data_IF_880904041043
#
_entry.id   IF_880904041043
#
_cell.length_a   1.000
_cell.length_b   1.000
_cell.length_c   1.000
_cell.angle_alpha   90.00
_cell.angle_beta   90.00
_cell.angle_gamma   90.00
#
_symmetry.space_group_name_H-M   'P 1'
#
loop_
_entity.id
_entity.type
_entity.pdbx_description
1 polymer ?
#
# COMPACT_ATOMS: atom_id res chain seq x y z
N UNK A 1 1.54 0.40 -16.70
CA UNK A 1 1.46 0.53 -15.04
C UNK A 1 1.84 -0.72 -14.57
N UNK A 2 2.48 -0.61 -13.41
CA UNK A 2 2.44 -1.71 -12.37
C UNK A 2 1.79 -1.06 -11.23
N UNK A 3 1.13 -2.39 -10.46
CA UNK A 3 0.34 -2.15 -9.35
C UNK A 3 1.35 -3.03 -8.22
N UNK A 4 2.88 -1.85 -7.55
CA UNK A 4 3.99 -2.75 -7.09
C UNK A 4 3.51 -2.54 -5.22
N UNK A 5 2.59 -1.48 -5.24
CA UNK A 5 1.96 -1.73 -3.56
C UNK A 5 0.69 -2.90 -3.31
N UNK A 6 -0.19 -2.28 -2.51
CA UNK A 6 -1.22 -2.85 -2.81
C UNK A 6 -1.40 -4.28 -3.99
N UNK A 7 -1.68 -5.35 -4.26
CA UNK A 7 -1.60 -5.93 -5.41
C UNK A 7 -2.93 -5.99 -5.66
N UNK A 8 -4.17 -5.91 -4.63
CA UNK A 8 -5.71 -6.25 -4.91
C UNK A 8 -5.64 -5.30 -3.29
N UNK A 9 -7.73 -5.34 -3.10
CA UNK A 9 -8.31 -5.57 -1.69
C UNK A 9 -9.58 -6.32 -1.66
N UNK A 10 -10.06 -6.94 -0.23
CA UNK A 10 -10.71 -7.51 -0.25
C UNK A 10 -11.67 -6.71 1.04
N UNK A 11 -13.42 -6.78 1.11
CA UNK A 11 -14.13 -6.55 1.59
C UNK A 11 -14.66 -6.76 3.11
N UNK A 12 -14.91 -6.07 3.96
CA UNK A 12 -15.51 -7.53 5.26
C UNK A 12 -16.11 -6.82 5.91
N UNK A 13 -15.93 -5.17 6.07
CA UNK A 13 -16.91 -4.98 6.72
C UNK A 13 -17.75 -3.79 5.85
N UNK A 14 -19.45 -3.93 6.56
CA UNK A 14 -20.88 -3.15 6.15
C UNK A 14 -20.46 -2.04 5.59
N UNK A 15 -19.67 -0.58 6.08
CA UNK A 15 -19.62 0.10 5.55
C UNK A 15 -18.81 0.65 4.62
N UNK A 16 -17.50 -0.34 4.35
CA UNK A 16 -16.55 -0.21 3.64
C UNK A 16 -17.50 -0.82 2.34
N UNK A 17 -18.11 -2.50 2.50
CA UNK A 17 -18.78 -2.37 1.09
C UNK A 17 -19.98 -1.70 0.77
N UNK A 18 -20.42 -0.67 1.45
CA UNK A 18 -21.45 0.40 0.67
C UNK A 18 -20.58 1.28 -0.37
N UNK A 19 -19.23 1.70 0.73
CA UNK A 19 -18.03 2.90 -0.32
C UNK A 19 -17.71 1.59 -1.86
N UNK A 20 -17.49 0.97 -1.29
CA UNK A 20 -16.79 -0.33 -2.78
C UNK A 20 -18.01 -0.13 -3.69
N UNK A 21 -19.02 -0.10 -3.21
CA UNK A 21 -20.21 -0.06 -4.68
C UNK A 21 -20.40 1.17 -4.96
N UNK A 22 -20.24 1.95 -4.53
CA UNK A 22 -20.46 3.61 -5.19
C UNK A 22 -19.24 3.43 -6.29
N UNK A 23 -17.66 3.25 -5.67
CA UNK A 23 -16.72 2.98 -6.65
C UNK A 23 -16.79 2.40 -7.43
N UNK A 24 -17.31 0.86 -7.56
CA UNK A 24 -18.07 0.31 -8.60
C UNK A 24 -19.02 1.07 -9.87
N UNK A 25 -19.69 1.56 -8.94
CA UNK A 25 -20.50 1.99 -9.86
C UNK A 25 -20.70 3.80 -10.81
N UNK A 26 -19.43 4.13 -10.15
CA UNK A 26 -18.27 5.63 -10.24
C UNK A 26 -17.26 4.88 -11.93
N UNK A 27 -17.26 3.39 -12.00
CA UNK A 27 -16.15 2.76 -12.53
C UNK A 27 -14.70 3.26 -12.24
N UNK A 28 -14.52 3.24 -10.97
CA UNK A 28 -13.12 3.53 -10.24
C UNK A 28 -13.04 1.93 -9.80
N UNK A 29 -13.58 1.22 -9.63
CA UNK A 29 -13.12 -0.27 -8.63
C UNK A 29 -13.83 -1.49 -9.89
N UNK A 30 -13.11 -2.26 -10.05
CA UNK A 30 -14.20 -3.51 -10.48
C UNK A 30 -13.60 -5.11 -9.77
N UNK A 31 -14.22 -6.16 -9.40
CA UNK A 31 -13.75 -7.02 -8.93
C UNK A 31 -12.58 -7.73 -10.15
N UNK A 32 -11.76 -8.21 -9.36
CA UNK A 32 -10.35 -9.03 -10.34
C UNK A 32 -10.73 -10.57 -9.95
N UNK A 33 -11.67 -11.01 -11.05
CA UNK A 33 -11.57 -12.94 -11.38
C UNK A 33 -10.75 -13.24 -11.72
N UNK A 34 -9.35 -13.77 -10.96
CA UNK A 34 -8.41 -14.19 -11.09
C UNK A 34 -8.41 -15.80 -10.56
N UNK A 35 -7.76 -16.34 -11.39
CA UNK A 35 -7.73 -17.67 -11.03
C UNK A 35 -5.85 -17.86 -9.91
N UNK A 36 -6.36 -18.18 -8.98
CA UNK A 36 -5.21 -17.41 -7.64
C UNK A 36 -4.90 -19.26 -6.80
N UNK A 37 -3.89 -19.58 -6.91
CA UNK A 37 -2.77 -20.72 -5.85
C UNK A 37 -2.31 -20.69 -5.17
N UNK A 38 -1.90 -21.26 -4.25
CA UNK A 38 -0.72 -21.84 -3.15
C UNK A 38 0.51 -22.53 -3.73
N UNK A 39 1.49 -21.75 -3.59
CA UNK A 39 2.49 -22.62 -4.53
C UNK A 39 3.75 -23.09 -3.35
N UNK A 40 3.95 -24.50 -3.49
CA UNK A 40 4.57 -25.35 -2.58
C UNK A 40 5.61 -25.64 -3.27
N UNK A 41 7.19 -24.81 -3.24
CA UNK A 41 8.12 -25.45 -3.92
C UNK A 41 7.81 -26.16 -5.43
N UNK A 42 7.31 -25.43 -6.18
CA UNK A 42 6.82 -25.79 -7.76
C UNK A 42 5.38 -25.98 -8.07
N UNK A 43 4.92 -26.51 -6.76
CA UNK A 43 3.72 -27.62 -7.05
C UNK A 43 2.70 -26.43 -6.70
N UNK A 44 1.85 -26.02 -7.69
CA UNK A 44 0.31 -25.95 -7.41
C UNK A 44 -0.55 -26.19 -7.18
N UNK A 45 -1.20 -25.77 -5.78
CA UNK A 45 -2.65 -26.10 -4.91
C UNK A 45 -3.78 -24.83 -5.39
N UNK A 46 -5.01 -25.74 -5.62
CA UNK A 46 -5.76 -24.66 -5.33
C UNK A 46 -5.73 -23.52 -4.21
N UNK A 47 -6.25 -21.99 -4.06
CA UNK A 47 -6.80 -21.61 -2.96
C UNK A 47 -7.71 -21.74 -2.21
N UNK A 48 -7.72 -22.17 -1.07
CA UNK A 48 -8.90 -23.30 0.06
C UNK A 48 -9.75 -22.60 -0.04
N UNK A 49 -9.97 -21.35 -0.05
CA UNK A 49 -11.29 -19.88 0.00
C UNK A 49 -11.30 -19.60 -0.91
N UNK A 50 -12.16 -19.17 -1.44
CA UNK A 50 -12.59 -17.98 -2.65
C UNK A 50 -12.74 -17.12 -1.46
N UNK A 51 -12.08 -15.84 -2.46
CA UNK A 51 -12.10 -14.53 -1.59
C UNK A 51 -12.46 -13.67 -2.78
N UNK A 52 -13.55 -12.99 -2.88
CA UNK A 52 -13.75 -12.10 -3.53
C UNK A 52 -12.37 -10.94 -3.87
N UNK A 53 -11.90 -10.14 -4.66
CA UNK A 53 -10.84 -9.35 -4.83
C UNK A 53 -11.46 -8.30 -5.65
N UNK A 54 -11.24 -7.10 -5.06
CA UNK A 54 -11.30 -5.93 -5.94
C UNK A 54 -10.03 -5.35 -6.18
N UNK A 55 -9.86 -4.49 -7.35
CA UNK A 55 -8.61 -3.66 -8.33
C UNK A 55 -9.62 -2.16 -8.27
N UNK A 56 -8.60 -1.19 -8.04
CA UNK A 56 -9.27 0.13 -9.21
C UNK A 56 -8.42 -0.17 -10.05
N UNK A 57 -9.16 0.87 -11.17
CA UNK A 57 -8.80 1.23 -12.64
C UNK A 57 -8.49 2.72 -12.83
N UNK A 58 -7.58 2.75 -14.02
CA UNK A 58 -6.65 1.71 -14.31
C UNK A 58 -5.63 0.92 -13.67
N UNK A 59 -5.62 1.60 -12.23
CA UNK A 59 -4.17 1.48 -12.02
C UNK A 59 -4.93 1.53 -10.03
N UNK A 60 -3.99 1.11 -9.26
CA UNK A 60 -4.40 0.78 -7.52
C UNK A 60 -4.39 1.99 -7.00
N UNK A 61 -4.02 2.77 -7.62
CA UNK A 61 -3.83 4.51 -7.15
C UNK A 61 -5.49 5.32 -7.55
N UNK A 62 -5.61 4.91 -8.93
CA UNK A 62 -6.88 5.14 -9.02
C UNK A 62 -8.00 5.57 -8.09
N UNK A 63 -8.52 4.81 -6.78
CA UNK A 63 -9.10 5.46 -5.71
C UNK A 63 -8.48 6.85 -5.29
N UNK A 64 -7.43 7.01 -4.87
CA UNK A 64 -6.77 7.90 -4.26
C UNK A 64 -6.99 8.99 -5.23
N UNK A 65 -6.80 8.59 -6.31
CA UNK A 65 -7.41 9.69 -8.10
C UNK A 65 -8.36 10.49 -7.61
N UNK A 66 -9.53 9.54 -7.32
CA UNK A 66 -10.67 9.54 -7.64
C UNK A 66 -11.27 10.50 -6.28
N UNK A 67 -10.77 10.49 -4.70
CA UNK A 67 -11.05 10.63 -3.61
C UNK A 67 -10.39 12.07 -3.80
N UNK A 68 -9.19 12.63 -4.27
CA UNK A 68 -8.74 13.87 -4.11
C UNK A 68 -8.81 14.62 -5.49
N UNK A 69 -10.19 14.61 -6.32
CA UNK A 69 -10.21 15.32 -7.41
C UNK A 69 -10.96 16.56 -7.35
N UNK A 70 -11.78 16.86 -5.93
CA UNK A 70 -12.18 17.58 -5.54
C UNK A 70 -11.46 18.93 -4.12
N UNK A 71 -10.19 17.97 -4.12
CA UNK A 71 -9.12 18.31 -3.22
C UNK A 71 -7.91 19.81 -3.51
N UNK A 72 -7.64 20.54 -2.84
CA UNK A 72 -6.18 21.27 -3.40
C UNK A 72 -5.21 20.10 -2.80
N UNK A 73 -4.77 19.38 -3.56
CA UNK A 73 -3.60 18.31 -3.62
C UNK A 73 -2.12 19.22 -4.30
N UNK A 74 -1.26 18.97 -3.37
CA UNK A 74 0.33 19.65 -3.54
C UNK A 74 1.14 18.71 -3.64
N UNK A 75 1.46 18.37 -5.34
CA UNK A 75 2.21 17.36 -5.13
C UNK A 75 3.97 17.64 -5.22
N UNK A 76 4.86 16.40 -5.07
CA UNK A 76 6.12 16.96 -5.16
C UNK A 76 6.75 17.83 -3.99
N UNK A 77 5.72 17.99 -2.39
CA UNK A 77 5.71 18.83 -1.84
C UNK A 77 6.41 17.85 -0.47
N UNK A 78 7.25 18.23 0.69
CA UNK A 78 7.79 17.49 1.34
C UNK A 78 7.15 18.56 2.65
N UNK A 79 6.04 18.36 3.28
CA UNK A 79 5.78 18.87 4.71
C UNK A 79 6.72 18.56 5.65
N UNK A 80 7.39 19.81 6.35
CA UNK A 80 7.94 19.92 8.13
C UNK A 80 6.91 19.64 9.03
N UNK A 81 7.28 19.26 10.09
CA UNK A 81 6.49 18.77 11.60
C UNK A 81 5.66 20.43 11.63
N UNK A 82 4.45 20.30 11.24
CA UNK A 82 3.56 21.44 11.91
C UNK A 82 4.28 22.25 13.15
N UNK A 83 3.78 23.92 13.34
CA UNK A 83 4.35 24.45 14.68
C UNK A 83 2.88 25.32 14.39
N UNK A 84 2.87 25.22 15.97
CA UNK A 84 1.79 25.93 16.66
C UNK A 84 1.91 27.86 16.44
N UNK A 85 1.16 28.14 15.77
CA UNK A 85 0.93 29.83 15.53
C UNK A 85 -0.19 30.34 16.44
N UNK A 86 -0.35 30.26 17.64
CA UNK A 86 -1.56 31.18 18.35
C UNK A 86 -2.76 29.38 18.48
N UNK A 87 -3.94 29.49 18.07
CA UNK A 87 -4.72 28.35 17.87
C UNK A 87 -4.72 27.45 16.78
N UNK A 88 -3.68 28.20 16.07
CA UNK A 88 -4.02 27.47 14.43
C UNK A 88 -2.33 27.11 13.97
N UNK A 89 -2.39 26.38 13.18
CA UNK A 89 -1.55 25.70 12.75
C UNK A 89 -0.46 25.80 11.63
N UNK A 90 0.74 26.52 11.52
CA UNK A 90 1.40 26.93 10.42
C UNK A 90 2.29 25.53 9.93
N UNK A 91 1.85 24.89 8.53
CA UNK A 91 2.36 24.23 7.61
C UNK A 91 3.41 24.52 6.97
N UNK A 92 4.60 24.50 6.78
CA UNK A 92 5.52 24.69 5.87
C UNK A 92 6.10 23.16 4.87
N UNK A 93 7.01 23.67 4.01
CA UNK A 93 7.48 22.52 3.56
C UNK A 93 8.60 22.23 3.78
N UNK A 94 9.70 21.45 2.70
CA UNK A 94 11.41 21.31 3.50
C UNK A 94 12.18 22.70 3.60
N UNK A 95 11.61 23.07 2.43
CA UNK A 95 12.49 24.41 2.02
C UNK A 95 12.30 25.83 3.06
N UNK A 96 11.29 25.66 3.93
CA UNK A 96 10.78 26.39 4.62
C UNK A 96 9.71 27.49 4.50
N UNK A 97 9.18 27.29 3.25
CA UNK A 97 8.07 28.19 2.22
C UNK A 97 6.56 27.47 3.32
N UNK A 98 5.47 28.84 3.20
CA UNK A 98 4.65 27.95 4.20
C UNK A 98 3.61 27.79 3.36
N UNK A 99 3.09 27.01 3.51
CA UNK A 99 1.80 26.23 3.03
C UNK A 99 0.45 26.31 3.63
N UNK A 100 0.91 26.86 4.60
CA UNK A 100 -0.44 27.45 5.14
C UNK A 100 -0.89 27.79 6.32
N UNK A 101 -1.81 27.96 6.93
CA UNK A 101 -2.77 28.24 8.62
C UNK A 101 -3.73 27.06 8.49
N UNK A 102 -3.90 26.49 9.37
CA UNK A 102 -4.79 25.32 9.34
C UNK A 102 -5.42 25.26 10.95
N UNK A 103 -7.15 24.94 11.30
CA UNK A 103 -7.28 24.99 12.31
C UNK A 103 -6.84 23.31 12.79
N UNK A 104 -6.40 22.31 12.19
CA UNK A 104 -6.50 21.19 11.90
C UNK A 104 -5.19 20.25 11.71
N UNK A 105 -4.71 19.71 12.07
CA UNK A 105 -3.62 18.90 11.36
C UNK A 105 -3.91 17.35 11.16
N UNK A 106 -4.29 16.63 9.89
CA UNK A 106 -4.09 15.13 9.84
C UNK A 106 -3.01 14.65 9.28
N UNK A 107 -2.09 13.29 9.49
CA UNK A 107 -1.23 12.98 9.15
C UNK A 107 -1.93 11.27 8.61
N UNK A 108 -1.47 11.10 7.31
CA UNK A 108 -1.58 9.52 7.04
C UNK A 108 -0.33 9.12 6.51
N UNK A 109 1.13 9.39 6.67
CA UNK A 109 1.90 9.23 6.68
C UNK A 109 2.37 7.60 7.50
N UNK A 110 3.16 6.73 6.86
CA UNK A 110 3.71 5.84 7.94
C UNK A 110 3.91 6.08 9.00
N UNK A 111 3.39 5.37 10.29
CA UNK A 111 4.13 5.67 11.61
C UNK A 111 5.50 6.21 11.83
N UNK A 112 6.58 5.54 11.26
CA UNK A 112 8.07 6.54 11.12
C UNK A 112 7.95 7.67 10.79
N UNK A 113 7.19 7.95 9.78
CA UNK A 113 6.88 9.44 9.32
C UNK A 113 6.52 10.21 10.12
N UNK A 114 5.16 9.65 10.73
CA UNK A 114 4.52 10.34 11.48
C UNK A 114 4.83 10.74 13.16
N UNK A 115 6.05 9.97 13.76
CA UNK A 115 6.38 10.49 14.80
C UNK A 115 7.31 11.93 14.42
N UNK A 116 7.84 11.52 13.37
CA UNK A 116 8.25 13.17 13.05
C UNK A 116 7.38 13.99 12.75
N UNK A 117 6.33 14.46 12.23
CA UNK A 117 5.40 14.83 11.60
C UNK A 117 4.50 15.54 13.71
N UNK A 118 4.49 14.52 14.13
CA UNK A 118 3.63 14.81 15.29
C UNK A 118 4.51 15.28 16.52
N UNK A 119 5.67 15.77 16.22
CA UNK A 119 6.71 16.56 17.25
C UNK A 119 5.84 17.44 18.56
N UNK A 120 5.05 18.20 17.92
CA UNK A 120 4.07 19.00 18.81
C UNK A 120 3.04 18.37 19.71
N UNK A 121 3.25 17.35 19.80
CA UNK A 121 1.71 16.43 20.08
C UNK A 121 2.83 14.83 21.13
N UNK A 122 3.75 15.34 21.96
CA UNK A 122 4.62 14.33 22.49
C UNK A 122 3.40 12.79 22.86
N UNK A 123 2.51 13.06 23.35
CA UNK A 123 1.97 11.85 23.52
C UNK A 123 1.55 10.68 22.42
N UNK A 124 1.20 11.58 21.11
CA UNK A 124 1.03 10.62 20.10
C UNK A 124 2.29 10.07 19.60
N UNK A 125 3.37 10.62 19.42
CA UNK A 125 4.77 10.43 18.95
C UNK A 125 4.90 9.25 20.26
N UNK A 126 4.73 9.10 21.17
CA UNK A 126 5.34 8.10 22.05
C UNK A 126 4.32 6.54 21.60
N UNK A 127 3.30 6.90 21.42
CA UNK A 127 2.06 5.84 20.74
C UNK A 127 2.44 5.68 19.25
N UNK A 128 2.58 6.14 18.44
CA UNK A 128 3.24 5.72 16.93
C UNK A 128 4.79 5.25 17.24
N UNK A 129 5.41 5.82 17.53
CA UNK A 129 6.81 5.10 17.74
C UNK A 129 7.09 3.67 18.81
N UNK A 130 5.44 3.56 19.13
CA UNK A 130 5.71 1.24 19.31
C UNK A 130 5.28 0.83 18.05
N UNK A 131 4.87 1.26 16.85
CA UNK A 131 4.37 0.52 15.69
C UNK A 131 5.91 0.49 15.07
N UNK A 132 5.87 -0.62 14.40
CA UNK A 132 6.74 -1.45 13.52
C UNK A 132 6.37 -1.25 12.60
N UNK A 133 7.20 -0.63 11.17
CA UNK A 133 6.64 -1.05 9.64
C UNK A 133 7.93 -2.21 9.29
N UNK A 134 7.34 -3.00 8.57
CA UNK A 134 8.07 -3.94 7.90
C UNK A 134 8.56 -3.68 6.46
N UNK A 135 9.48 -3.83 5.99
CA UNK A 135 9.71 -3.40 4.28
C UNK A 135 9.58 -4.50 3.77
N UNK A 136 8.78 -4.06 2.54
CA UNK A 136 8.68 -4.88 1.02
C UNK A 136 9.55 -4.83 -0.27
N UNK A 137 10.40 -5.73 -0.80
CA UNK A 137 10.82 -5.64 -2.27
C UNK A 137 9.91 -5.69 -2.66
N UNK A 138 9.35 -5.15 -3.68
CA UNK A 138 8.31 -5.72 -5.10
C UNK A 138 9.00 -4.82 -6.48
N UNK A 139 9.22 -6.42 -7.13
CA UNK A 139 9.75 -6.63 -8.65
C UNK A 139 9.03 -6.28 -9.89
N UNK A 140 8.90 -5.41 -10.52
CA UNK A 140 8.37 -5.69 -11.82
C UNK A 140 9.03 -5.77 -12.68
N UNK A 141 8.37 -6.93 -13.77
CA UNK A 141 8.32 -7.66 -14.41
C UNK A 141 7.57 -7.93 -16.08
N UNK A 142 7.84 -7.66 -17.32
CA UNK A 142 7.39 -7.52 -18.42
C UNK A 142 7.65 -8.69 -19.31
N UNK A 143 7.25 -9.70 -20.13
CA UNK A 143 7.43 -10.51 -20.90
C UNK A 143 6.48 -10.41 -22.35
N UNK A 144 7.45 -10.06 -23.35
CA UNK A 144 7.25 -9.84 -24.54
C UNK A 144 6.48 -11.36 -24.96
N UNK A 145 6.68 -12.66 -24.69
CA UNK A 145 6.02 -13.92 -24.58
C UNK A 145 5.35 -13.96 -23.70
N UNK A 146 4.49 -14.49 -23.04
CA UNK A 146 4.03 -15.36 -22.35
C UNK A 146 4.16 -16.44 -21.68
N UNK A 147 4.26 -16.43 -20.19
CA UNK A 147 5.15 -17.92 -19.34
C UNK A 147 4.49 -18.68 -19.55
N UNK A 148 2.85 -18.40 -20.11
CA UNK A 148 1.72 -20.20 -20.29
C UNK A 148 1.67 -21.06 -18.85
N UNK A 149 1.71 -19.99 -17.48
CA UNK A 149 1.06 -19.81 -16.12
C UNK A 149 -0.73 -20.18 -16.28
N UNK A 150 -0.94 -21.21 -15.47
CA UNK A 150 -2.31 -21.44 -15.41
C UNK A 150 -3.08 -20.83 -15.04
N UNK A 151 -2.63 -19.63 -14.07
CA UNK A 151 -3.09 -19.22 -12.80
C UNK A 151 -2.19 -17.47 -13.25
N UNK A 152 -3.47 -16.59 -12.42
CA UNK A 152 -3.37 -15.26 -12.73
C UNK A 152 -2.12 -15.10 -11.05
N UNK A 153 -2.58 -15.06 -9.81
CA UNK A 153 -1.77 -14.99 -9.08
C UNK A 153 -1.17 -16.25 -7.89
N UNK A 154 -0.17 -15.97 -7.45
CA UNK A 154 -0.12 -17.16 -6.19
C UNK A 154 0.32 -16.82 -4.88
N UNK A 155 -0.18 -17.24 -3.67
CA UNK A 155 0.66 -17.12 -2.75
C UNK A 155 2.04 -17.96 -2.55
N UNK A 156 2.87 -17.59 -2.14
CA UNK A 156 4.32 -18.51 -2.07
C UNK A 156 5.14 -18.78 -0.52
N UNK A 157 4.65 -20.14 -0.72
CA UNK A 157 5.68 -20.74 0.62
C UNK A 157 7.31 -21.20 0.61
N UNK A 158 7.58 -20.90 2.10
CA UNK A 158 9.53 -21.28 1.78
C UNK A 158 10.10 -20.62 0.55
N UNK A 159 9.80 -19.23 0.05
CA UNK A 159 10.62 -18.61 -0.37
C UNK A 159 11.10 -17.54 -0.04
N UNK A 160 12.02 -16.49 -0.89
CA UNK A 160 12.20 -15.54 -0.60
C UNK A 160 10.97 -14.17 -1.21
N UNK A 161 9.94 -15.27 -1.69
CA UNK A 161 8.97 -14.01 -2.09
C UNK A 161 7.56 -14.87 -1.34
N UNK A 162 6.69 -13.33 -1.45
CA UNK A 162 5.27 -14.01 -0.54
C UNK A 162 4.08 -14.46 -1.18
N UNK A 163 4.00 -13.26 -2.35
CA UNK A 163 3.23 -13.30 -3.53
C UNK A 163 4.12 -13.12 -5.04
N UNK A 164 2.91 -13.60 -5.56
CA UNK A 164 3.52 -12.56 -6.87
C UNK A 164 1.98 -12.70 -8.13
N UNK A 165 1.98 -12.13 -9.04
CA UNK A 165 0.46 -11.34 -9.64
C UNK A 165 0.79 -11.14 -10.95
N UNK A 166 0.42 -11.84 -12.21
CA UNK A 166 0.30 -11.11 -13.30
C UNK A 166 -1.06 -9.94 -13.10
N UNK A 167 0.03 -8.90 -13.11
CA UNK A 167 -0.40 -7.37 -13.31
C UNK A 167 -1.74 -7.47 -14.73
N UNK A 168 -0.99 -7.68 -15.34
CA UNK A 168 -1.92 -7.78 -16.49
C UNK A 168 -2.86 -8.58 -16.99
N UNK A 169 -3.59 -9.15 -16.24
CA UNK A 169 -4.62 -9.76 -16.03
C UNK A 169 -5.76 -9.13 -15.48
N UNK A 170 -5.26 -7.86 -14.41
CA UNK A 170 -6.45 -7.23 -13.90
C UNK A 170 -7.15 -6.26 -14.47
N UNK A 171 -8.25 -6.07 -14.09
CA UNK A 171 -9.23 -5.02 -14.85
C UNK A 171 -8.54 -4.03 -15.73
N UNK A 172 -8.64 -3.17 -16.42
CA UNK A 172 -8.26 -2.04 -17.10
C UNK A 172 -6.41 -1.63 -17.30
N UNK A 173 -5.77 -3.05 -17.17
CA UNK A 173 -4.64 -2.96 -17.55
C UNK A 173 -4.32 -3.48 -18.67
N UNK A 174 -3.44 -3.30 -19.89
CA UNK A 174 -2.88 -3.69 -20.94
C UNK A 174 -3.04 -5.04 -20.76
N UNK A 175 -3.34 -5.87 -21.81
CA UNK A 175 -2.93 -7.53 -21.36
C UNK A 175 -1.29 -7.62 -22.12
N UNK A 176 -1.12 -6.82 -22.75
CA UNK A 176 0.40 -7.15 -23.45
C UNK A 176 1.31 -5.86 -23.77
N UNK A 177 2.49 -6.31 -23.24
CA UNK A 177 3.02 -7.17 -22.50
C UNK A 177 2.71 -7.92 -21.51
N UNK A 178 2.82 -9.14 -21.13
CA UNK A 178 2.37 -10.30 -20.17
C UNK A 178 3.33 -9.78 -19.07
N UNK A 179 2.70 -8.91 -17.84
CA UNK A 179 3.07 -8.44 -16.45
C UNK A 179 3.31 -8.94 -14.95
N UNK A 180 4.40 -9.03 -14.77
CA UNK A 180 4.06 -9.85 -13.21
C UNK A 180 4.35 -8.90 -12.33
N UNK A 181 3.86 -8.64 -11.23
CA UNK A 181 4.50 -8.26 -9.82
C UNK A 181 4.76 -9.53 -8.89
N UNK A 182 6.00 -9.48 -8.28
CA UNK A 182 6.56 -10.07 -7.45
C UNK A 182 6.82 -9.29 -6.01
N UNK A 183 6.10 -9.96 -4.59
CA UNK A 183 6.60 -9.46 -3.51
C UNK A 183 7.36 -10.15 -3.01
N UNK A 184 8.47 -9.71 -2.24
CA UNK A 184 9.33 -10.37 -1.16
C UNK A 184 8.64 -10.53 0.10
N UNK A 185 9.35 -11.51 0.74
CA UNK A 185 8.72 -11.74 2.24
C UNK A 185 9.17 -10.75 2.89
N UNK A 186 8.63 -9.85 4.13
CA UNK A 186 9.49 -8.85 5.10
C UNK A 186 10.69 -9.11 5.40
N UNK A 187 10.78 -10.45 6.20
CA UNK A 187 12.06 -11.01 6.89
C UNK A 187 13.34 -10.87 5.91
N UNK A 188 13.32 -11.67 4.54
CA UNK A 188 14.05 -11.49 3.15
C UNK A 188 14.42 -10.10 3.12
N UNK A 189 13.24 -9.32 2.77
CA UNK A 189 13.95 -7.83 2.19
C UNK A 189 14.23 -7.27 3.57
N UNK A 190 13.95 -7.43 5.08
CA UNK A 190 14.72 -7.39 6.03
C UNK A 190 16.26 -6.98 6.09
N UNK A 191 16.90 -8.56 5.57
CA UNK A 191 18.19 -8.60 5.47
C UNK A 191 18.84 -7.88 4.43
N UNK A 192 17.70 -7.71 3.21
CA UNK A 192 18.80 -7.05 1.93
C UNK A 192 17.93 -5.82 2.12
N UNK A 193 18.06 -4.98 2.69
CA UNK A 193 17.50 -3.37 2.72
C UNK A 193 18.29 -2.71 2.12
N UNK A 194 19.66 -3.07 1.78
CA UNK A 194 20.46 -2.08 1.53
C UNK A 194 20.74 -2.69 -0.01
N UNK A 195 20.57 -3.42 0.08
CA UNK A 195 20.76 -3.91 -2.02
C UNK A 195 20.64 -3.07 -2.52
N UNK A 196 21.28 -3.09 -4.20
CA UNK A 196 20.96 -2.62 -5.03
C UNK A 196 19.99 -3.22 -5.84
N UNK A 197 19.43 -2.24 -6.09
CA UNK A 197 17.68 -2.82 -6.86
C UNK A 197 18.04 -4.00 -8.30
N UNK A 198 19.25 -3.73 -9.03
CA UNK A 198 19.55 -4.52 -9.69
C UNK A 198 19.75 -6.23 -9.76
N UNK A 199 20.64 -5.98 -8.43
CA UNK A 199 20.84 -7.48 -7.68
C UNK A 199 19.37 -8.58 -7.01
N UNK A 200 18.55 -7.28 -6.08
CA UNK A 200 17.33 -7.73 -5.72
C UNK A 200 16.66 -8.56 -6.91
N UNK A 201 16.39 -7.31 -8.02
CA UNK A 201 15.40 -8.31 -9.60
C UNK A 201 16.09 -9.57 -9.90
N UNK A 202 17.49 -9.30 -9.92
CA UNK A 202 18.20 -10.78 -10.18
C UNK A 202 17.90 -12.12 -9.58
N UNK A 203 18.01 -11.41 -8.14
CA UNK A 203 17.56 -12.47 -6.95
C UNK A 203 15.72 -12.99 -7.27
N UNK A 204 14.95 -12.17 -7.29
CA UNK A 204 13.68 -12.36 -6.96
C UNK A 204 13.03 -13.38 -8.44
N UNK A 205 13.84 -12.72 -9.49
CA UNK A 205 13.49 -13.22 -11.00
C UNK A 205 14.10 -14.87 -10.60
N UNK A 206 15.15 -15.16 -9.58
CA UNK A 206 15.55 -16.48 -10.07
C UNK A 206 14.31 -17.35 -9.19
N UNK A 207 14.26 -16.63 -7.66
CA UNK A 207 13.13 -17.13 -7.09
C UNK A 207 11.45 -17.28 -7.55
N UNK A 208 11.24 -16.81 -8.07
CA UNK A 208 9.97 -16.42 -9.08
C UNK A 208 10.12 -17.80 -10.09
N UNK A 209 11.23 -17.92 -11.09
CA UNK A 209 11.68 -18.98 -12.39
C UNK A 209 11.47 -20.37 -11.33
N UNK A 210 11.98 -20.57 -9.84
CA UNK A 210 11.87 -22.07 -8.63
C UNK A 210 10.16 -22.05 -8.76
N UNK A 211 10.05 -21.11 -8.08
CA UNK A 211 8.63 -20.74 -7.66
C UNK A 211 7.47 -21.37 -8.70
N UNK A 212 7.41 -20.94 -9.85
CA UNK A 212 6.14 -21.60 -10.60
C UNK A 212 6.79 -22.83 -11.72
N UNK A 213 8.06 -23.09 -11.41
CA UNK A 213 8.76 -24.13 -12.38
C UNK A 213 8.96 -23.97 -13.69
N UNK A 214 8.68 -22.66 -14.23
CA UNK A 214 9.53 -21.81 -15.24
C UNK A 214 11.27 -22.07 -15.49
N UNK A 215 11.68 -21.96 -14.34
CA UNK A 215 12.91 -21.86 -14.22
C UNK A 215 13.88 -20.48 -15.03
N UNK A 216 14.76 -20.62 -15.13
CA UNK A 216 15.52 -19.05 -15.40
C UNK A 216 14.29 -18.42 -16.32
N UNK A 217 13.86 -16.90 -15.87
CA UNK A 217 13.20 -16.14 -16.72
C UNK A 217 14.12 -14.53 -16.96
N UNK A 218 13.65 -14.08 -18.36
CA UNK A 218 14.68 -13.16 -18.93
C UNK A 218 13.24 -12.10 -19.62
N UNK A 219 12.80 -11.27 -18.50
CA UNK A 219 12.46 -9.89 -18.79
C UNK A 219 12.29 -9.12 -19.70
N UNK A 220 11.62 -8.36 -20.75
CA UNK A 220 11.94 -7.50 -21.47
C UNK A 220 12.41 -6.23 -21.13
N UNK A 221 11.48 -5.84 -19.98
CA UNK A 221 11.94 -4.99 -18.63
C UNK A 221 11.42 -5.63 -17.22
N UNK A 222 12.95 -5.44 -16.33
CA UNK A 222 12.20 -5.19 -15.24
C UNK A 222 12.55 -3.92 -14.02
N UNK A 223 12.29 -3.86 -13.55
CA UNK A 223 12.73 -2.73 -11.89
C UNK A 223 12.62 -3.70 -10.97
N UNK A 224 13.48 -2.72 -9.84
CA UNK A 224 12.21 -3.10 -8.56
C UNK A 224 12.21 -1.55 -7.73
N UNK A 225 11.68 -1.94 -6.71
CA UNK A 225 11.33 -0.80 -5.98
C UNK A 225 10.78 -1.41 -3.76
N UNK A 226 11.79 -0.22 -2.89
CA UNK A 226 11.70 -1.07 -2.14
C UNK A 226 10.94 -0.18 -1.42
N UNK A 227 9.68 -0.50 -0.66
CA UNK A 227 8.63 -0.26 0.49
C UNK A 227 9.36 -0.32 1.57
N UNK A 228 9.96 0.89 2.33
CA UNK A 228 10.90 0.71 3.61
C UNK A 228 9.81 0.55 4.66
N UNK A 229 8.67 1.06 4.51
CA UNK A 229 7.29 0.85 5.38
C UNK A 229 6.05 0.66 4.61
N UNK A 230 6.12 -0.91 4.56
CA UNK A 230 5.11 -1.70 3.59
C UNK A 230 4.29 -2.53 4.74
N UNK A 231 4.38 -2.68 5.05
CA UNK A 231 2.91 -3.31 6.57
C UNK A 231 3.39 -3.04 7.79
N UNK A 232 2.43 -2.79 8.75
CA UNK A 232 2.64 -2.56 10.54
C UNK A 232 2.00 -4.32 10.54
N UNK A 233 3.24 -5.40 11.08
CA UNK A 233 2.83 -6.27 11.78
C UNK A 233 2.26 -6.85 12.90
N UNK A 234 2.16 -5.60 13.26
CA UNK A 234 1.60 -5.04 15.00
C UNK A 234 1.07 -4.01 14.78
N UNK A 235 -0.59 -3.46 14.12
CA UNK A 235 -1.31 -2.07 14.24
C UNK A 235 -1.43 -1.69 15.37
N UNK A 236 -1.63 -0.51 15.33
CA UNK A 236 -1.96 0.18 16.53
C UNK A 236 -3.31 -0.11 16.70
N UNK A 237 -3.73 -0.16 18.28
CA UNK A 237 -4.70 -1.33 18.67
C UNK A 237 -6.38 -0.16 18.86
N UNK A 238 -6.10 1.06 18.48
CA UNK A 238 -7.03 1.71 17.62
C UNK A 238 -6.90 2.17 16.32
N UNK A 239 -8.45 2.84 15.46
CA UNK A 239 -8.42 3.11 13.93
C UNK A 239 -7.75 4.25 14.12
N UNK A 240 -7.26 5.39 14.96
CA UNK A 240 -6.27 6.08 14.76
C UNK A 240 -5.99 6.62 16.19
N UNK A 241 -5.40 7.76 15.72
CA UNK A 241 -4.71 8.69 17.01
C UNK A 241 -5.27 10.22 16.33
N UNK A 242 -5.51 11.18 18.12
CA UNK A 242 -5.79 12.15 18.03
C UNK A 242 -5.79 13.07 19.08
N UNK A 243 -4.82 14.07 19.18
CA UNK A 243 -4.97 14.95 20.27
C UNK A 243 -6.03 16.53 20.28
N UNK A 244 -7.41 15.54 20.74
CA UNK A 244 -8.49 16.43 20.73
C UNK A 244 -8.10 18.37 20.63
N UNK A 245 -7.22 18.44 21.93
CA UNK A 245 -6.71 20.38 22.38
C UNK A 245 -6.57 20.78 21.70
N UNK A 246 -5.06 20.01 20.61
CA UNK A 246 -4.28 20.58 19.86
C UNK A 246 -4.74 20.18 18.29
N UNK A 247 -6.17 19.66 18.23
CA UNK A 247 -6.57 19.34 16.95
C UNK A 247 -5.63 18.74 15.91
N UNK A 248 -4.74 18.13 16.41
CA UNK A 248 -3.78 17.49 15.47
C UNK A 248 -3.79 15.79 15.63
N UNK A 249 -3.78 14.92 14.44
CA UNK A 249 -4.05 13.36 13.98
C UNK A 249 -3.38 12.57 13.26
N UNK A 250 -3.47 11.38 13.31
CA UNK A 250 -3.15 10.34 12.51
C UNK A 250 -4.38 9.37 12.24
N UNK A 251 -3.61 8.71 11.08
CA UNK A 251 -4.68 7.81 10.73
C UNK A 251 -3.64 6.98 9.54
N UNK A 252 -3.99 5.92 9.06
CA UNK A 252 -3.80 4.65 7.61
C UNK A 252 -3.58 3.37 8.19
N UNK A 253 -3.34 2.53 7.29
CA UNK A 253 -3.49 0.59 7.65
C UNK A 253 -2.79 0.87 9.33
N UNK A 254 -1.76 1.35 9.45
CA UNK A 254 -1.49 1.13 10.50
C UNK A 254 -1.81 1.14 11.85
N UNK A 255 -2.97 2.05 11.69
CA UNK A 255 -3.70 2.46 12.62
C UNK A 255 -5.26 1.24 12.24
N UNK A 256 -5.60 1.30 11.50
CA UNK A 256 -6.91 0.51 11.17
C UNK A 256 -6.89 -0.64 11.01
N UNK A 257 -5.55 -1.34 10.89
CA UNK A 257 -5.21 -2.72 10.31
C UNK A 257 -4.33 -2.69 8.70
N UNK A 258 -3.84 -3.26 8.22
CA UNK A 258 -3.04 -3.52 7.07
C UNK A 258 -3.72 -3.70 5.86
N UNK A 259 -4.72 -3.02 5.34
CA UNK A 259 -5.94 -3.75 3.90
C UNK A 259 -5.99 -2.15 3.83
N UNK A 260 -6.06 -1.98 2.49
CA UNK A 260 -6.88 -0.60 2.07
C UNK A 260 -8.12 -0.53 2.61
N UNK A 261 -9.09 -1.42 2.88
CA UNK A 261 -10.23 -1.22 4.06
C UNK A 261 -9.75 -0.55 5.34
N UNK A 262 -8.78 -1.02 6.34
CA UNK A 262 -8.53 -0.12 6.99
C UNK A 262 -7.61 0.91 7.32
N UNK A 263 -7.35 1.07 6.69
CA UNK A 263 -6.60 2.72 6.03
C UNK A 263 -7.53 3.52 5.87
N UNK A 264 -8.94 3.13 4.54
CA UNK A 264 -9.45 3.83 4.94
C UNK A 264 -10.77 4.29 5.92
N UNK A 265 -10.99 3.06 6.66
CA UNK A 265 -11.70 3.74 7.63
C UNK A 265 -11.20 4.45 8.87
N UNK A 266 -9.95 4.00 8.88
CA UNK A 266 -8.61 5.02 9.71
C UNK A 266 -9.08 6.68 9.34
N UNK A 267 -8.78 6.63 8.35
CA UNK A 267 -9.40 8.05 7.79
C UNK A 267 -10.86 8.60 8.14
N UNK A 268 -11.87 8.26 7.89
CA UNK A 268 -13.06 8.60 8.04
C UNK A 268 -13.03 8.33 9.42
N UNK A 269 -12.65 7.45 10.25
CA UNK A 269 -13.26 8.21 11.93
C UNK A 269 -12.20 9.17 12.03
N UNK A 270 -11.44 9.41 12.33
CA UNK A 270 -10.63 10.07 12.10
C UNK A 270 -11.24 11.73 11.65
N UNK A 271 -11.48 11.86 10.59
CA UNK A 271 -12.34 13.08 9.74
C UNK A 271 -13.50 13.59 11.04
N UNK A 272 -14.78 12.18 11.18
CA UNK A 272 -15.88 11.96 11.54
C UNK A 272 -15.51 12.83 13.27
N UNK A 273 -14.46 12.69 13.89
CA UNK A 273 -14.41 12.63 15.35
C UNK A 273 -13.76 14.08 15.51
N UNK A 274 -12.91 14.56 14.47
CA UNK A 274 -12.80 16.12 14.21
C UNK A 274 -13.70 16.60 14.14
N UNK A 275 -15.23 16.21 13.66
CA UNK A 275 -15.72 17.18 12.97
C UNK A 275 -16.99 17.28 14.56
N UNK A 276 -16.90 16.52 15.29
CA UNK A 276 -17.47 16.81 16.35
C UNK A 276 -16.66 17.79 17.35
N UNK A 277 -15.93 17.45 17.05
CA UNK A 277 -15.07 18.99 17.75
C UNK A 277 -15.34 20.07 17.03
N UNK A 278 -15.73 20.84 15.97
CA UNK A 278 -16.14 21.63 15.47
C UNK A 278 -17.31 22.63 15.78
#
# INVERSE_FOLDING_TARGET
PFDHGAPYFTVQGERFRDQVRDWIDAGVVRPWEAAIVELYQGRADPEGKAVERFVAVPGMNGICQHLSRDLDVRFNTVAAPPERDGDRWLVRDGDGEELGRFDAVLISAPAPQTTVLLQAAPLLVKRAERVRMAPSWAVMAAFDTGLGLDYDAAFIHKSSLTWIARNSSKPGRPGSPETWVLQATPAWTGEQIEKDPAWVTKRLLASFGEATGCGPVEPSHSAAHLWRHAVPPEPHPGPFMLDENLRIGACGDWCGGPRVEGAYLSGILLAERLCELA
#
